data_IF_278373149677
#
_entry.id   IF_278373149677
#
_cell.length_a   1.000
_cell.length_b   1.000
_cell.length_c   1.000
_cell.angle_alpha   90.00
_cell.angle_beta   90.00
_cell.angle_gamma   90.00
#
_symmetry.space_group_name_H-M   'P 1'
#
loop_
_entity.id
_entity.type
_entity.pdbx_description
1 polymer ?
#
# COMPACT_ATOMS: atom_id res chain seq x y z
N UNK A 1 18.05 -10.75 -11.79
CA UNK A 1 16.77 -9.43 -11.56
C UNK A 1 17.16 -8.80 -10.69
N UNK A 2 17.68 -8.96 -8.80
CA UNK A 2 17.84 -8.09 -8.10
C UNK A 2 18.81 -6.86 -8.80
N UNK A 3 19.90 -7.37 -8.93
CA UNK A 3 20.43 -6.14 -9.79
C UNK A 3 20.19 -5.34 -10.67
N UNK A 4 19.01 -6.10 -11.81
CA UNK A 4 18.89 -4.92 -12.85
C UNK A 4 17.83 -3.49 -12.26
N UNK A 5 17.31 -4.06 -10.91
CA UNK A 5 16.26 -3.77 -10.03
C UNK A 5 17.27 -2.14 -9.05
N UNK A 6 18.32 -2.86 -8.73
CA UNK A 6 19.39 -1.81 -7.99
C UNK A 6 19.22 -0.76 -9.11
N UNK A 7 20.06 -1.72 -10.24
CA UNK A 7 20.49 0.09 -11.07
C UNK A 7 19.28 0.71 -11.73
N UNK A 8 17.96 0.00 -11.82
CA UNK A 8 17.07 0.94 -12.17
C UNK A 8 16.70 1.87 -10.92
N UNK A 9 16.75 1.59 -9.72
CA UNK A 9 16.77 2.33 -8.77
C UNK A 9 17.57 3.56 -8.15
N UNK A 10 18.70 3.04 -8.78
CA UNK A 10 20.21 3.93 -8.31
C UNK A 10 19.61 5.25 -9.77
N UNK A 11 19.39 4.78 -10.87
CA UNK A 11 18.80 5.88 -12.12
C UNK A 11 17.85 6.49 -11.82
N UNK A 12 16.98 6.12 -10.94
CA UNK A 12 15.76 6.99 -10.53
C UNK A 12 16.03 7.80 -9.22
N UNK A 13 17.06 7.60 -8.57
CA UNK A 13 17.42 7.90 -7.22
C UNK A 13 18.56 9.54 -7.98
N UNK A 14 19.51 9.13 -9.03
CA UNK A 14 20.38 10.14 -9.69
C UNK A 14 19.79 11.47 -10.14
N UNK A 15 18.87 10.70 -11.25
CA UNK A 15 18.22 11.60 -12.12
C UNK A 15 16.71 11.25 -12.13
N UNK A 16 16.04 11.67 -11.06
CA UNK A 16 14.50 11.20 -11.09
C UNK A 16 13.50 11.52 -12.01
N UNK A 17 13.62 13.26 -12.02
CA UNK A 17 12.68 13.50 -13.23
C UNK A 17 13.12 13.48 -14.59
N UNK A 18 14.26 12.93 -15.23
CA UNK A 18 14.59 13.03 -16.38
C UNK A 18 13.99 11.00 -17.05
N UNK A 19 14.38 10.75 -15.80
CA UNK A 19 14.01 9.53 -16.04
C UNK A 19 12.47 8.89 -16.15
N UNK A 20 11.77 9.49 -15.31
CA UNK A 20 10.14 9.35 -15.05
C UNK A 20 9.58 9.80 -16.76
N UNK A 21 9.99 10.80 -17.13
CA UNK A 21 9.82 10.93 -18.33
C UNK A 21 10.31 10.79 -19.84
N UNK A 22 11.31 9.74 -19.89
CA UNK A 22 11.93 8.98 -20.67
C UNK A 22 11.02 8.16 -20.84
N UNK A 23 10.77 7.28 -19.38
CA UNK A 23 10.03 6.01 -19.15
C UNK A 23 8.65 6.14 -19.51
N UNK A 24 8.09 7.24 -19.76
CA UNK A 24 6.39 8.22 -19.54
C UNK A 24 6.17 7.88 -21.15
N UNK A 25 7.23 8.70 -21.87
CA UNK A 25 7.03 8.56 -23.20
C UNK A 25 7.67 7.82 -24.09
N UNK A 26 7.85 6.93 -23.77
CA UNK A 26 9.02 5.52 -24.47
C UNK A 26 8.18 4.47 -24.80
N UNK A 27 7.85 3.75 -25.60
CA UNK A 27 6.62 2.81 -25.89
C UNK A 27 7.65 1.87 -26.85
N UNK A 28 7.31 0.46 -26.54
CA UNK A 28 7.69 -0.53 -26.65
C UNK A 28 7.32 -1.16 -27.71
N UNK A 29 7.52 -0.28 -28.84
CA UNK A 29 6.39 -0.31 -30.28
C UNK A 29 7.77 -1.32 -31.20
N UNK A 30 7.58 -1.83 -31.73
CA UNK A 30 8.43 -2.88 -32.71
C UNK A 30 9.03 -2.37 -33.92
N UNK A 31 8.23 -1.20 -34.24
CA UNK A 31 8.43 -0.78 -35.64
C UNK A 31 10.07 -0.54 -36.41
N UNK A 32 10.92 -0.53 -35.38
CA UNK A 32 11.77 -0.25 -36.30
C UNK A 32 13.30 -0.96 -35.56
N UNK A 33 12.87 -1.23 -34.70
CA UNK A 33 14.12 -1.94 -33.50
C UNK A 33 14.24 -3.80 -33.15
N UNK A 34 14.85 -4.38 -33.83
CA UNK A 34 14.87 -6.18 -33.41
C UNK A 34 14.78 -6.17 -32.05
N UNK A 35 15.59 -5.23 -31.29
CA UNK A 35 15.51 -5.54 -30.18
C UNK A 35 14.29 -5.39 -29.02
N UNK A 36 13.52 -4.37 -29.39
CA UNK A 36 11.74 -4.50 -28.87
C UNK A 36 11.20 -5.47 -29.40
N UNK A 37 11.69 -6.51 -30.25
CA UNK A 37 10.76 -7.28 -30.75
C UNK A 37 10.84 -8.52 -29.36
N UNK A 38 12.26 -8.65 -29.12
CA UNK A 38 12.60 -9.89 -28.19
C UNK A 38 11.95 -8.97 -26.47
N UNK A 39 12.03 -7.98 -26.03
CA UNK A 39 11.32 -7.46 -25.48
C UNK A 39 10.00 -7.77 -25.18
N UNK A 40 8.85 -7.34 -26.14
CA UNK A 40 7.89 -7.57 -26.45
C UNK A 40 7.44 -9.47 -25.91
N UNK A 41 8.81 -10.27 -26.76
CA UNK A 41 8.30 -11.82 -26.35
C UNK A 41 8.90 -12.13 -25.00
N UNK A 42 10.00 -11.62 -24.54
CA UNK A 42 10.43 -11.53 -23.00
C UNK A 42 9.15 -11.33 -22.08
N UNK A 43 8.21 -10.25 -22.45
CA UNK A 43 7.29 -10.12 -21.58
C UNK A 43 6.34 -11.09 -21.53
N UNK A 44 5.56 -11.11 -23.09
CA UNK A 44 4.51 -11.91 -23.06
C UNK A 44 5.16 -13.70 -22.28
N UNK A 45 6.38 -14.21 -22.36
CA UNK A 45 7.10 -15.05 -21.85
C UNK A 45 6.91 -14.79 -20.20
N UNK A 46 7.34 -14.21 -19.83
CA UNK A 46 7.03 -13.58 -18.09
C UNK A 46 5.67 -13.39 -17.35
N UNK A 47 4.88 -12.89 -18.09
CA UNK A 47 3.00 -12.96 -18.54
C UNK A 47 2.61 -14.57 -18.12
N UNK A 48 3.32 -15.57 -18.81
CA UNK A 48 2.88 -16.63 -18.79
C UNK A 48 3.56 -17.35 -17.51
N UNK A 49 4.91 -16.77 -17.77
CA UNK A 49 5.24 -17.53 -16.20
C UNK A 49 4.59 -17.14 -15.09
N UNK A 50 4.17 -15.83 -14.55
CA UNK A 50 3.40 -15.62 -13.61
C UNK A 50 2.29 -15.96 -13.60
N UNK A 51 1.24 -16.64 -14.52
CA UNK A 51 0.13 -17.18 -14.66
C UNK A 51 0.42 -19.16 -14.30
N UNK A 52 1.89 -19.47 -13.54
CA UNK A 52 2.16 -20.68 -13.48
C UNK A 52 2.58 -21.51 -14.63
N UNK A 53 3.16 -21.59 -15.58
CA UNK A 53 3.14 -22.15 -16.78
C UNK A 53 4.43 -21.87 -16.92
N UNK A 54 5.32 -22.44 -17.93
CA UNK A 54 6.81 -22.64 -17.85
C UNK A 54 6.85 -21.32 -19.03
N UNK A 55 8.20 -21.02 -18.73
CA UNK A 55 8.31 -19.77 -19.41
C UNK A 55 8.86 -20.00 -20.55
N UNK A 56 9.16 -21.23 -21.20
CA UNK A 56 9.38 -21.31 -22.90
C UNK A 56 8.51 -22.36 -23.07
N UNK A 57 7.20 -22.23 -22.71
CA UNK A 57 5.73 -23.03 -23.08
C UNK A 57 5.19 -21.93 -24.23
N UNK A 58 4.54 -22.42 -25.26
CA UNK A 58 3.62 -21.98 -26.22
C UNK A 58 3.16 -20.32 -26.17
N UNK A 59 3.76 -19.33 -26.69
CA UNK A 59 2.92 -18.03 -26.87
C UNK A 59 1.52 -17.96 -27.64
N UNK A 60 0.83 -17.74 -26.69
CA UNK A 60 -0.36 -17.70 -27.49
C UNK A 60 -0.41 -16.18 -28.56
N UNK A 61 -0.84 -16.44 -29.76
CA UNK A 61 -0.21 -15.87 -31.16
C UNK A 61 -1.14 -14.10 -30.51
N UNK A 62 -2.20 -14.15 -29.91
CA UNK A 62 -2.98 -12.97 -29.04
C UNK A 62 -1.69 -12.18 -28.71
N UNK A 63 -0.95 -12.58 -27.66
CA UNK A 63 0.09 -12.43 -26.44
C UNK A 63 1.02 -11.03 -26.95
N UNK A 64 1.42 -11.31 -28.12
CA UNK A 64 2.38 -10.21 -28.75
C UNK A 64 1.72 -8.82 -29.25
N UNK A 65 0.35 -9.09 -29.05
CA UNK A 65 -0.47 -7.81 -29.33
C UNK A 65 -0.68 -6.75 -28.46
N UNK A 66 -0.63 -7.65 -27.09
CA UNK A 66 -1.01 -6.82 -25.83
C UNK A 66 0.16 -5.86 -24.95
N UNK A 67 1.34 -5.62 -25.55
CA UNK A 67 2.37 -4.78 -25.22
C UNK A 67 3.07 -3.94 -25.97
N UNK A 68 2.19 -3.75 -27.36
CA UNK A 68 2.79 -2.88 -28.59
C UNK A 68 2.42 -1.43 -28.22
N UNK A 69 1.19 -0.84 -27.77
CA UNK A 69 1.33 0.02 -26.67
C UNK A 69 1.74 0.69 -25.41
N UNK A 70 2.29 -0.31 -24.82
CA UNK A 70 2.48 -0.50 -23.32
C UNK A 70 3.94 0.92 -23.47
N UNK A 71 3.83 1.20 -22.20
CA UNK A 71 5.01 2.16 -22.17
C UNK A 71 6.07 1.63 -21.24
N UNK A 72 7.45 2.07 -21.38
CA UNK A 72 8.09 1.56 -20.18
C UNK A 72 7.96 1.40 -19.15
N UNK A 73 7.33 3.04 -18.26
CA UNK A 73 6.79 3.23 -17.30
C UNK A 73 5.51 1.98 -16.55
N UNK A 74 4.75 1.22 -17.62
CA UNK A 74 3.79 0.64 -17.62
C UNK A 74 4.04 -0.79 -17.01
N UNK A 75 5.37 -0.82 -17.98
CA UNK A 75 6.02 -2.87 -17.71
C UNK A 75 6.80 -2.26 -15.93
N UNK A 76 7.81 -1.43 -16.20
CA UNK A 76 7.98 -1.23 -14.83
C UNK A 76 7.27 -1.10 -13.49
N UNK A 77 6.36 -0.54 -13.62
CA UNK A 77 5.13 -0.49 -12.09
C UNK A 77 4.64 -2.02 -12.42
N UNK A 78 4.64 -2.40 -13.66
CA UNK A 78 3.78 -4.22 -13.66
C UNK A 78 4.46 -5.15 -12.98
N UNK A 79 5.64 -4.76 -13.36
CA UNK A 79 6.91 -5.73 -13.11
C UNK A 79 7.01 -5.97 -11.37
N UNK A 80 7.32 -4.81 -10.98
CA UNK A 80 7.18 -4.33 -9.67
C UNK A 80 5.88 -4.78 -8.56
N UNK A 81 4.73 -4.75 -9.44
CA UNK A 81 3.51 -4.88 -8.98
C UNK A 81 3.84 -6.66 -8.79
N UNK A 82 4.00 -7.23 -9.71
CA UNK A 82 4.71 -8.52 -9.53
C UNK A 82 5.22 -9.36 -8.30
N UNK A 83 6.54 -8.84 -8.41
CA UNK A 83 7.31 -8.97 -7.59
C UNK A 83 7.08 -8.83 -6.44
N UNK A 84 6.25 -7.85 -5.79
CA UNK A 84 5.66 -7.11 -4.95
C UNK A 84 4.97 -8.36 -4.22
N UNK A 85 4.50 -8.82 -4.75
CA UNK A 85 3.28 -10.13 -4.30
C UNK A 85 3.77 -11.38 -4.83
N UNK A 86 4.99 -11.26 -5.50
CA UNK A 86 5.51 -12.76 -5.29
C UNK A 86 5.51 -13.89 -4.25
N UNK A 87 5.36 -15.21 -3.93
CA UNK A 87 5.53 -16.02 -3.12
C UNK A 87 5.59 -17.53 -3.65
N UNK A 88 6.19 -18.07 -2.21
CA UNK A 88 6.13 -19.69 -2.82
C UNK A 88 5.24 -20.73 -2.52
N UNK A 89 4.19 -21.25 -3.17
CA UNK A 89 3.11 -22.19 -3.01
C UNK A 89 3.78 -22.86 -1.70
N UNK A 90 2.93 -23.39 -0.96
CA UNK A 90 3.12 -23.97 0.15
C UNK A 90 4.15 -25.57 -0.09
N UNK A 91 3.50 -26.23 -1.05
CA UNK A 91 4.09 -27.63 -1.57
C UNK A 91 5.56 -27.43 -2.53
N UNK A 92 5.63 -26.45 -2.35
CA UNK A 92 7.03 -26.13 -3.40
C UNK A 92 7.94 -26.34 -1.98
N UNK A 93 9.26 -27.12 -2.48
CA UNK A 93 10.19 -27.18 -1.52
C UNK A 93 11.28 -26.13 -1.54
N UNK A 94 11.33 -25.44 -0.86
CA UNK A 94 11.82 -23.35 -0.84
C UNK A 94 13.01 -23.41 0.43
N UNK A 95 14.55 -23.18 -0.34
CA UNK A 95 15.39 -23.14 0.55
C UNK A 95 15.42 -21.78 1.76
N UNK A 96 15.69 -21.43 2.27
CA UNK A 96 16.14 -20.13 3.32
C UNK A 96 16.39 -19.28 2.03
N UNK A 97 17.57 -19.48 1.32
CA UNK A 97 18.33 -18.23 0.48
C UNK A 97 17.14 -17.74 -0.88
N UNK A 98 16.06 -18.52 -1.26
CA UNK A 98 15.07 -17.96 -1.99
C UNK A 98 14.41 -17.29 -1.31
N UNK A 99 13.90 -17.71 0.26
CA UNK A 99 12.93 -17.04 0.52
C UNK A 99 13.63 -14.88 0.93
N UNK A 100 14.84 -15.62 1.35
CA UNK A 100 15.60 -14.60 1.23
C UNK A 100 15.43 -13.26 0.19
N UNK A 101 15.42 -13.79 -1.08
CA UNK A 101 16.03 -13.50 -2.07
C UNK A 101 14.39 -12.79 -2.78
N UNK A 102 13.66 -13.89 -2.68
CA UNK A 102 11.97 -12.94 -3.02
C UNK A 102 11.89 -12.32 -2.18
N UNK A 103 11.73 -11.87 -1.01
CA UNK A 103 11.81 -10.53 0.37
C UNK A 103 12.76 -9.55 -0.48
N UNK A 104 13.99 -9.48 -0.36
CA UNK A 104 14.65 -8.55 -0.96
C UNK A 104 13.82 -8.10 -2.13
N UNK A 105 13.37 -8.88 -3.24
CA UNK A 105 12.81 -8.48 -4.17
C UNK A 105 11.52 -7.77 -4.35
N UNK A 106 10.97 -8.14 -3.41
CA UNK A 106 9.66 -7.89 -3.26
C UNK A 106 9.50 -5.99 -2.15
N UNK A 107 11.14 -6.15 -1.68
CA UNK A 107 11.15 -4.72 -1.29
C UNK A 107 11.84 -3.90 -1.69
N UNK A 108 12.86 -4.16 -2.92
CA UNK A 108 13.41 -3.40 -3.53
C UNK A 108 12.04 -2.86 -4.79
N UNK A 109 11.15 -3.56 -5.18
CA UNK A 109 10.21 -3.38 -5.67
C UNK A 109 8.78 -1.91 -4.95
N UNK A 110 8.96 -2.01 -4.20
CA UNK A 110 8.17 -1.29 -2.95
C UNK A 110 9.28 -0.06 -3.12
N UNK A 111 10.28 0.02 -2.88
CA UNK A 111 11.44 0.83 -2.89
C UNK A 111 11.06 2.02 -4.34
N UNK A 112 11.11 1.05 -5.47
CA UNK A 112 11.66 1.32 -6.80
C UNK A 112 9.63 2.18 -7.31
N UNK A 113 8.71 1.74 -6.68
CA UNK A 113 7.65 2.31 -6.61
C UNK A 113 6.94 3.44 -5.77
N UNK A 114 7.62 3.07 -4.53
CA UNK A 114 7.68 4.89 -3.90
C UNK A 114 8.19 6.01 -4.76
N UNK A 115 9.59 5.78 -5.12
CA UNK A 115 10.00 7.03 -5.36
C UNK A 115 9.51 7.22 -6.64
N UNK A 116 8.69 6.25 -7.40
CA UNK A 116 8.45 6.31 -8.62
C UNK A 116 7.01 7.53 -8.51
N UNK A 117 5.87 7.24 -7.89
CA UNK A 117 5.11 7.66 -7.19
C UNK A 117 5.13 8.99 -6.90
N UNK A 118 6.57 9.28 -6.20
CA UNK A 118 7.22 10.31 -5.70
C UNK A 118 7.10 11.44 -6.47
N UNK A 119 8.23 11.07 -7.40
CA UNK A 119 8.65 11.50 -8.66
C UNK A 119 7.22 11.49 -9.57
N UNK A 120 6.93 11.12 -10.10
CA UNK A 120 5.36 11.27 -10.92
C UNK A 120 4.74 12.56 -10.29
N UNK A 121 4.17 12.47 -8.97
CA UNK A 121 3.51 13.21 -8.37
C UNK A 121 4.11 14.83 -8.48
N UNK A 122 5.41 15.08 -8.61
CA UNK A 122 5.94 16.47 -9.23
C UNK A 122 5.74 16.52 -10.42
N UNK A 123 6.14 15.90 -11.25
CA UNK A 123 6.35 15.89 -12.96
C UNK A 123 4.68 15.91 -13.29
N UNK A 124 3.84 15.60 -12.65
CA UNK A 124 2.12 16.08 -12.99
C UNK A 124 1.96 17.12 -12.61
N UNK A 125 2.11 18.07 -11.61
CA UNK A 125 1.98 19.23 -11.64
C UNK A 125 2.88 20.29 -12.21
N UNK A 126 3.85 19.76 -12.71
CA UNK A 126 4.42 20.98 -14.41
C UNK A 126 4.27 20.12 -15.62
N UNK A 127 3.37 19.21 -15.88
CA UNK A 127 2.94 18.80 -17.44
C UNK A 127 1.57 19.51 -18.07
N UNK A 128 1.72 19.21 -19.07
CA UNK A 128 0.97 19.68 -20.45
C UNK A 128 -0.40 19.20 -19.85
N UNK A 129 -1.46 19.56 -20.73
CA UNK A 129 -3.12 19.17 -20.26
C UNK A 129 -2.92 17.46 -21.40
N UNK A 130 -3.53 17.02 -20.25
CA UNK A 130 -3.16 15.39 -21.08
C UNK A 130 -2.36 14.36 -20.29
N UNK A 131 -1.26 14.67 -19.67
CA UNK A 131 -0.18 13.98 -19.01
C UNK A 131 -0.89 13.40 -17.46
N UNK A 132 -1.62 14.23 -16.66
CA UNK A 132 -2.23 13.55 -15.72
C UNK A 132 -3.48 12.45 -16.31
N UNK A 133 -4.30 12.49 -16.89
CA UNK A 133 -5.16 11.43 -17.13
C UNK A 133 -4.41 10.17 -17.62
N UNK A 134 -3.57 10.36 -18.63
CA UNK A 134 -2.57 8.93 -19.41
C UNK A 134 -2.42 8.50 -17.82
N UNK A 135 -1.57 9.14 -16.84
CA UNK A 135 -1.08 8.67 -15.65
C UNK A 135 -2.13 7.55 -14.57
N UNK A 136 -3.40 8.53 -14.46
CA UNK A 136 -4.45 7.91 -13.86
C UNK A 136 -4.89 6.91 -14.67
N UNK A 137 -4.94 7.08 -16.58
CA UNK A 137 -5.65 5.59 -16.86
C UNK A 137 -4.27 4.73 -16.72
N UNK A 138 -3.24 4.73 -16.73
CA UNK A 138 -2.00 3.61 -16.58
C UNK A 138 -2.20 3.18 -15.09
N UNK A 139 -2.25 3.66 -14.13
CA UNK A 139 -2.73 3.34 -12.50
C UNK A 139 -4.15 2.46 -12.97
N UNK A 140 -4.62 2.84 -13.26
CA UNK A 140 -6.35 2.02 -13.19
C UNK A 140 -6.09 0.85 -14.22
N UNK A 141 -5.15 0.70 -15.46
CA UNK A 141 -4.79 -0.50 -16.13
C UNK A 141 -3.96 -1.36 -15.32
N UNK A 142 -2.79 -1.07 -14.57
CA UNK A 142 -2.26 -1.52 -13.81
C UNK A 142 -2.35 -2.46 -12.78
N UNK A 143 -4.13 -1.54 -12.39
CA UNK A 143 -4.62 -1.60 -10.84
C UNK A 143 -3.87 -1.64 -9.68
N UNK A 144 -3.18 -0.82 -9.78
CA UNK A 144 -1.94 -0.17 -8.67
C UNK A 144 -2.43 -0.17 -7.62
N UNK A 145 -3.83 0.93 -7.16
CA UNK A 145 -4.29 0.88 -5.55
C UNK A 145 -5.08 -0.43 -5.18
N UNK A 146 -5.36 -1.16 -6.17
CA UNK A 146 -6.36 -2.13 -6.09
C UNK A 146 -5.14 -3.51 -5.03
N UNK A 147 -4.08 -3.35 -5.91
CA UNK A 147 -2.88 -5.15 -5.62
C UNK A 147 -1.92 -4.29 -4.53
N UNK A 148 -1.71 -2.96 -3.81
CA UNK A 148 -1.41 -2.40 -2.74
C UNK A 148 -1.94 -2.54 -1.75
N UNK A 149 -3.56 -1.97 -2.07
CA UNK A 149 -4.30 -2.25 -0.80
C UNK A 149 -4.77 -3.84 -0.37
N UNK A 150 -4.37 -4.50 -1.18
CA UNK A 150 -4.49 -5.95 -0.57
C UNK A 150 -3.41 -6.41 -0.58
N UNK A 151 -2.02 -6.34 -0.91
CA UNK A 151 -0.86 -6.14 -0.15
C UNK A 151 -0.47 -5.90 1.45
N UNK A 152 -1.59 -4.51 1.55
CA UNK A 152 -1.29 -4.23 2.75
C UNK A 152 -2.33 -5.20 3.89
N UNK A 153 -3.29 -5.29 3.47
CA UNK A 153 -4.14 -5.98 4.30
C UNK A 153 -4.14 -7.52 4.51
N UNK A 154 -3.27 -8.38 3.24
CA UNK A 154 -2.53 -9.57 3.52
C UNK A 154 -1.59 -9.17 4.41
N UNK A 155 -0.88 -8.70 5.01
CA UNK A 155 0.27 -8.40 5.60
C UNK A 155 -0.52 -8.09 7.24
N UNK A 156 -1.48 -7.73 7.55
CA UNK A 156 -2.31 -7.20 8.41
C UNK A 156 -2.61 -8.80 9.12
N UNK A 157 -3.22 -9.40 8.22
CA UNK A 157 -4.35 -10.91 8.54
C UNK A 157 -3.20 -11.27 8.34
N UNK A 158 -2.02 -11.59 7.66
CA UNK A 158 -1.07 -12.52 8.30
C UNK A 158 -0.36 -12.82 9.92
N UNK A 159 0.08 -11.31 10.18
CA UNK A 159 0.40 -10.94 11.58
C UNK A 159 -0.78 -11.26 12.73
N UNK A 160 -2.08 -11.46 12.10
CA UNK A 160 -3.26 -11.48 12.99
C UNK A 160 -3.14 -12.76 13.47
N UNK A 161 -3.15 -13.39 12.37
CA UNK A 161 -3.30 -15.76 12.21
C UNK A 161 -2.13 -16.06 12.83
N UNK A 162 -1.12 -15.27 12.42
CA UNK A 162 0.40 -15.67 13.61
C UNK A 162 -0.11 -15.60 14.76
N UNK A 163 -0.59 -14.50 15.17
CA UNK A 163 -0.59 -15.01 16.14
C UNK A 163 -1.66 -15.27 17.31
N UNK A 164 -2.89 -15.37 16.40
CA UNK A 164 -4.47 -16.58 16.97
C UNK A 164 -3.65 -17.84 17.06
N UNK A 165 -2.46 -18.71 16.22
CA UNK A 165 -2.39 -19.79 16.09
C UNK A 165 -1.30 -20.01 17.09
N UNK A 166 -0.54 -19.08 17.43
CA UNK A 166 0.78 -19.09 18.26
C UNK A 166 -0.26 -18.92 19.74
N UNK A 167 -1.30 -18.36 19.93
CA UNK A 167 -1.99 -18.46 21.17
C UNK A 167 -2.56 -19.76 22.08
N UNK A 168 -3.11 -20.29 20.25
CA UNK A 168 -3.61 -21.93 20.20
C UNK A 168 -2.83 -22.89 20.66
N UNK A 169 -1.99 -22.52 20.81
CA UNK A 169 -0.78 -24.02 20.58
C UNK A 169 -0.34 -25.01 19.69
N UNK A 170 -1.46 -24.59 18.52
CA UNK A 170 -1.07 -25.23 17.00
C UNK A 170 -0.10 -25.00 16.69
N UNK A 171 0.62 -26.13 16.29
CA UNK A 171 2.45 -26.46 15.26
C UNK A 171 1.58 -25.53 14.18
N UNK A 172 2.47 -25.14 13.42
CA UNK A 172 2.31 -24.78 11.94
C UNK A 172 2.16 -25.71 10.85
N UNK A 173 0.30 -25.95 11.23
CA UNK A 173 0.09 -27.11 10.04
C UNK A 173 -0.64 -25.82 9.36
N UNK A 174 0.14 -24.98 7.64
CA UNK A 174 -0.77 -24.14 6.95
C UNK A 174 -2.29 -24.62 6.60
N UNK A 175 -3.14 -24.48 7.18
CA UNK A 175 -4.93 -24.75 6.63
C UNK A 175 -5.07 -23.48 5.96
N UNK A 176 -4.76 -23.73 4.99
CA UNK A 176 -5.90 -22.37 3.71
C UNK A 176 -6.94 -22.67 3.92
N UNK A 177 -7.65 -22.14 4.77
CA UNK A 177 -8.93 -21.68 4.62
C UNK A 177 -9.30 -20.41 3.31
N UNK A 178 -9.77 -21.09 2.24
CA UNK A 178 -10.37 -20.44 1.53
C UNK A 178 -10.06 -19.32 0.73
N UNK A 179 -8.72 -18.72 0.90
CA UNK A 179 -8.81 -17.86 -0.19
C UNK A 179 -8.61 -18.23 -1.83
N UNK A 180 -8.98 -17.53 -2.27
CA UNK A 180 -9.26 -17.58 -4.13
C UNK A 180 -7.72 -17.69 -4.12
N UNK A 181 -7.19 -18.52 -5.21
CA UNK A 181 -5.77 -18.33 -5.63
C UNK A 181 -4.84 -17.19 -6.13
N UNK A 182 -5.91 -15.99 -6.61
CA UNK A 182 -5.90 -14.43 -6.91
C UNK A 182 -5.05 -13.52 -5.79
N UNK A 183 -5.68 -14.10 -4.46
CA UNK A 183 -5.31 -13.16 -3.66
C UNK A 183 -4.55 -13.92 -2.33
N UNK A 184 -4.00 -14.61 -1.98
CA UNK A 184 -3.16 -15.50 -1.68
C UNK A 184 -1.61 -14.33 -1.75
N UNK A 185 -1.11 -13.73 -0.55
CA UNK A 185 -0.08 -12.82 -0.65
C UNK A 185 -0.01 -13.61 0.82
N UNK A 186 0.85 -14.31 1.15
CA UNK A 186 1.42 -15.10 2.39
C UNK A 186 2.72 -14.07 2.68
N UNK A 187 2.75 -13.06 3.44
CA UNK A 187 4.05 -12.52 4.08
C UNK A 187 4.65 -13.31 5.02
N UNK A 188 4.10 -14.33 5.93
CA UNK A 188 4.57 -14.77 6.98
C UNK A 188 5.39 -16.07 7.17
N UNK A 189 6.72 -15.77 6.89
CA UNK A 189 7.99 -16.28 7.43
C UNK A 189 9.43 -15.31 7.93
N UNK A 190 8.90 -14.41 8.46
CA UNK A 190 10.15 -13.58 9.81
C UNK A 190 9.71 -13.84 10.69
N UNK A 191 9.88 -14.85 11.96
CA UNK A 191 10.27 -14.93 12.93
C UNK A 191 10.71 -13.70 14.04
N UNK A 192 11.14 -12.99 13.38
CA UNK A 192 12.18 -11.96 13.77
C UNK A 192 11.87 -10.44 13.60
N UNK A 193 10.86 -10.52 13.09
CA UNK A 193 10.33 -8.81 12.97
C UNK A 193 8.67 -9.08 12.44
N UNK A 194 8.31 -10.27 12.35
CA UNK A 194 6.83 -10.17 11.94
C UNK A 194 5.93 -9.33 11.20
N UNK A 195 7.41 -9.19 10.03
CA UNK A 195 6.66 -8.59 8.92
C UNK A 195 6.80 -6.51 8.95
N UNK A 196 6.76 -6.53 10.20
CA UNK A 196 6.53 -4.73 10.18
C UNK A 196 7.72 -3.67 9.02
N UNK A 197 8.69 -4.08 8.91
CA UNK A 197 9.56 -3.75 7.82
C UNK A 197 9.40 -3.58 6.64
N UNK A 198 8.53 -4.61 5.85
CA UNK A 198 7.64 -4.99 4.42
C UNK A 198 6.34 -3.94 4.85
N UNK A 199 5.31 -4.10 6.26
CA UNK A 199 4.34 -3.33 6.14
C UNK A 199 4.70 -1.77 6.20
N UNK A 200 5.77 -1.46 6.78
CA UNK A 200 6.14 0.16 6.37
C UNK A 200 6.58 0.75 5.50
N UNK A 201 7.22 -0.28 4.24
CA UNK A 201 7.66 -0.06 3.69
C UNK A 201 5.96 0.05 2.44
N UNK A 202 5.17 -1.33 2.68
CA UNK A 202 3.72 -1.04 2.27
C UNK A 202 3.35 0.71 2.40
N UNK A 203 3.09 0.90 3.51
CA UNK A 203 2.58 2.15 4.10
C UNK A 203 3.45 3.19 3.27
N UNK A 204 4.46 3.41 3.20
CA UNK A 204 5.45 4.29 2.31
C UNK A 204 4.62 4.70 1.20
N UNK A 205 4.84 3.65 0.66
CA UNK A 205 4.21 3.41 -0.81
C UNK A 205 2.57 3.92 -1.56
N UNK A 206 1.93 3.83 -0.26
CA UNK A 206 0.53 4.02 0.01
C UNK A 206 0.22 5.54 -0.06
N UNK A 207 1.06 6.11 0.85
CA UNK A 207 0.90 7.26 1.11
C UNK A 207 1.35 7.84 0.03
N UNK A 208 2.94 7.47 -0.64
CA UNK A 208 2.85 8.46 -2.05
C UNK A 208 1.86 8.52 -2.78
N UNK A 209 1.25 6.78 -3.16
CA UNK A 209 0.03 7.10 -4.44
C UNK A 209 -1.33 7.90 -3.84
N UNK A 210 -1.61 7.77 -2.65
CA UNK A 210 -2.49 8.74 -2.29
C UNK A 210 -2.22 10.13 -2.60
N UNK A 211 -1.37 10.51 -2.63
CA UNK A 211 -0.71 11.85 -3.15
C UNK A 211 -0.89 12.34 -4.73
N UNK A 212 -0.34 11.13 -5.00
CA UNK A 212 -0.19 10.83 -7.05
C UNK A 212 -2.05 10.78 -7.36
N UNK A 213 -2.35 9.87 -7.03
CA UNK A 213 -4.20 9.57 -7.30
C UNK A 213 -4.63 11.12 -6.99
N UNK A 214 -4.48 11.61 -5.98
CA UNK A 214 -5.35 13.38 -5.70
C UNK A 214 -5.03 14.27 -6.99
N UNK A 215 -3.35 14.21 -7.32
CA UNK A 215 -2.86 15.25 -8.39
C UNK A 215 -3.39 14.42 -9.92
N UNK A 216 -4.05 13.56 -10.04
CA UNK A 216 -4.49 12.79 -11.29
C UNK A 216 -5.46 12.78 -11.58
N UNK A 217 -6.50 12.82 -10.30
CA UNK A 217 -8.12 12.63 -10.26
C UNK A 217 -8.73 14.04 -10.45
N UNK A 218 -7.58 15.00 -9.95
CA UNK A 218 -8.46 16.75 -9.62
C UNK A 218 -8.10 17.11 -10.55
N UNK A 219 -8.51 17.09 -12.16
CA UNK A 219 -9.34 18.08 -12.84
C UNK A 219 -10.36 17.95 -12.90
N UNK A 220 -10.75 19.37 -12.89
CA UNK A 220 -11.78 20.21 -12.49
C UNK A 220 -13.43 19.87 -12.25
N UNK A 221 -14.29 20.05 -11.45
CA UNK A 221 -15.06 20.69 -11.17
C UNK A 221 -16.82 20.23 -11.83
N UNK A 222 -16.67 19.11 -12.53
CA UNK A 222 -18.29 19.08 -13.00
C UNK A 222 -18.91 17.92 -12.75
N UNK A 223 -18.55 16.62 -11.84
CA UNK A 223 -19.19 15.50 -12.06
C UNK A 223 -19.05 15.60 -10.89
N UNK A 224 -19.83 16.44 -9.84
CA UNK A 224 -20.67 16.19 -8.29
C UNK A 224 -21.53 15.04 -8.29
N UNK A 225 -22.05 14.58 -9.01
CA UNK A 225 -22.95 13.47 -8.96
C UNK A 225 -22.67 12.06 -9.36
N UNK A 226 -20.96 11.86 -9.41
CA UNK A 226 -20.41 10.57 -9.00
C UNK A 226 -19.86 9.76 -7.71
N UNK A 227 -19.92 10.43 -6.56
CA UNK A 227 -20.04 10.38 -5.44
C UNK A 227 -20.81 9.86 -4.08
N UNK A 228 -21.83 9.59 -4.96
CA UNK A 228 -23.19 9.56 -3.69
C UNK A 228 -23.43 7.93 -3.68
N UNK A 229 -22.44 7.40 -3.67
CA UNK A 229 -22.80 5.57 -3.50
C UNK A 229 -21.59 5.57 -2.57
N UNK A 230 -22.07 4.88 -1.59
CA UNK A 230 -21.12 4.09 -0.82
C UNK A 230 -20.63 4.73 0.74
N UNK A 231 -21.25 5.60 0.96
CA UNK A 231 -21.08 5.88 2.53
C UNK A 231 -22.00 4.81 3.44
N UNK A 232 -22.83 3.95 2.66
CA UNK A 232 -24.10 2.70 3.37
C UNK A 232 -22.90 1.48 4.19
N UNK A 233 -22.11 1.21 3.29
CA UNK A 233 -21.11 -0.23 3.64
C UNK A 233 -20.09 0.27 5.11
N UNK A 234 -19.44 1.50 4.91
CA UNK A 234 -18.80 1.99 6.13
C UNK A 234 -19.13 1.93 7.58
N UNK A 235 -20.89 1.64 7.50
CA UNK A 235 -20.71 2.28 8.78
C UNK A 235 -20.74 1.11 9.97
N UNK A 236 -20.80 -0.25 9.52
CA UNK A 236 -20.15 -1.36 10.31
C UNK A 236 -18.97 -2.04 10.14
N UNK A 237 -17.73 -1.31 10.16
CA UNK A 237 -16.52 -2.14 9.80
C UNK A 237 -16.35 -2.54 11.11
N UNK A 238 -16.93 -4.04 10.90
CA UNK A 238 -16.57 -4.91 12.08
C UNK A 238 -14.97 -5.25 12.39
N UNK A 239 -14.07 -5.32 12.57
CA UNK A 239 -12.52 -5.67 12.95
C UNK A 239 -12.47 -7.51 12.64
N UNK A 240 -13.50 -7.80 12.98
CA UNK A 240 -13.47 -9.76 12.58
C UNK A 240 -13.72 -9.58 11.42
N UNK A 241 -14.28 -8.81 10.32
CA UNK A 241 -14.62 -9.38 8.89
C UNK A 241 -13.59 -10.20 8.18
N UNK A 242 -13.88 -11.00 7.77
CA UNK A 242 -13.07 -11.70 7.01
C UNK A 242 -12.49 -11.41 5.81
N UNK A 243 -11.20 -10.97 5.21
CA UNK A 243 -10.68 -10.58 4.05
C UNK A 243 -11.19 -10.58 2.67
N UNK A 244 -11.96 -11.82 2.58
CA UNK A 244 -12.60 -12.01 1.62
C UNK A 244 -13.90 -11.73 1.13
N UNK A 245 -14.34 -10.70 2.26
CA UNK A 245 -15.22 -9.68 2.34
C UNK A 245 -15.04 -8.29 2.07
N UNK A 246 -14.08 -8.06 1.45
CA UNK A 246 -13.12 -6.92 1.03
C UNK A 246 -13.51 -6.63 -0.26
N UNK A 247 -14.19 -5.20 -0.70
CA UNK A 247 -14.23 -5.39 -2.52
C UNK A 247 -13.20 -4.12 -2.86
N UNK A 248 -12.85 -4.25 -3.91
CA UNK A 248 -12.16 -3.24 -4.25
C UNK A 248 -13.12 -2.29 -5.33
N UNK A 249 -13.47 -1.05 -5.01
CA UNK A 249 -14.71 -0.41 -5.64
C UNK A 249 -13.94 0.44 -7.13
N UNK A 250 -13.58 0.11 -7.71
CA UNK A 250 -12.84 1.02 -8.88
C UNK A 250 -12.74 2.64 -9.85
N UNK A 251 -13.70 2.94 -9.01
CA UNK A 251 -14.31 4.18 -9.41
C UNK A 251 -13.91 5.46 -8.19
N UNK A 252 -13.75 4.91 -7.08
CA UNK A 252 -13.20 5.56 -5.82
C UNK A 252 -12.26 5.93 -5.50
N UNK A 253 -11.25 6.94 -4.84
CA UNK A 253 -9.91 7.12 -4.57
C UNK A 253 -9.51 6.42 -3.48
N UNK A 254 -8.95 5.96 -3.07
CA UNK A 254 -8.06 4.92 -1.88
C UNK A 254 -8.06 5.50 -0.79
N UNK A 255 -8.46 6.37 -0.67
CA UNK A 255 -9.02 7.31 0.84
C UNK A 255 -10.50 6.81 0.90
N UNK A 256 -11.37 6.74 -0.02
CA UNK A 256 -12.70 6.45 -0.31
C UNK A 256 -13.00 4.89 -0.26
N UNK A 257 -11.86 4.16 -0.11
CA UNK A 257 -12.32 2.34 -0.17
C UNK A 257 -12.24 1.96 0.85
N UNK A 258 -13.27 1.47 0.87
CA UNK A 258 -13.79 0.21 2.28
C UNK A 258 -12.33 -0.32 2.43
N UNK A 259 -11.81 -0.93 1.98
CA UNK A 259 -10.57 -1.45 2.23
C UNK A 259 -9.20 -1.05 2.59
N UNK A 260 -9.96 1.06 2.26
CA UNK A 260 -8.22 1.21 3.27
C UNK A 260 -8.85 1.99 5.14
N UNK A 261 -9.76 1.59 5.00
CA UNK A 261 -10.23 2.02 6.38
C UNK A 261 -10.60 0.77 7.04
N UNK A 262 -10.45 -0.46 6.52
CA UNK A 262 -10.83 -1.57 7.59
C UNK A 262 -9.67 -1.95 7.67
N UNK A 263 -8.33 -1.76 6.96
CA UNK A 263 -6.95 -2.02 7.27
C UNK A 263 -6.17 -1.00 8.20
N UNK A 264 -7.02 0.17 8.17
CA UNK A 264 -6.49 1.29 9.00
C UNK A 264 -7.07 1.01 10.61
N UNK A 265 -8.15 0.28 10.83
CA UNK A 265 -9.02 0.35 12.11
C UNK A 265 -8.29 -1.19 12.75
N UNK A 266 -8.01 -2.52 11.23
CA UNK A 266 -7.60 -3.41 11.93
C UNK A 266 -6.47 -3.26 12.50
N UNK A 267 -5.35 -2.31 11.46
CA UNK A 267 -3.61 -2.57 12.54
C UNK A 267 -3.89 -1.82 13.62
N UNK A 268 -4.63 -0.68 13.71
CA UNK A 268 -4.66 -0.18 15.06
C UNK A 268 -5.15 -0.86 16.01
N UNK A 269 -6.55 -1.52 15.83
CA UNK A 269 -7.31 -2.55 16.72
C UNK A 269 -6.10 -3.96 17.27
N UNK A 270 -5.47 -4.00 16.50
CA UNK A 270 -4.25 -5.09 16.69
C UNK A 270 -2.88 -4.88 18.04
N UNK A 271 -3.44 -5.71 18.88
CA UNK A 271 -2.92 -5.36 20.21
C UNK A 271 -1.02 -6.15 20.16
N UNK A 272 -1.20 -7.34 19.57
CA UNK A 272 0.29 -7.90 19.18
C UNK A 272 1.06 -7.10 17.80
N UNK A 273 0.24 -5.91 17.15
CA UNK A 273 1.54 -4.97 16.47
C UNK A 273 1.38 -3.89 17.11
N UNK A 274 1.26 -3.45 18.01
CA UNK A 274 1.62 -2.47 18.70
C UNK A 274 2.26 -1.38 18.05
N UNK A 275 3.55 -1.80 18.03
CA UNK A 275 4.63 -1.43 17.08
C UNK A 275 4.42 -0.56 16.06
N UNK A 276 3.54 -0.79 15.21
CA UNK A 276 3.03 -0.59 14.19
C UNK A 276 2.28 0.73 14.04
N UNK A 277 1.50 1.06 15.32
CA UNK A 277 0.73 1.75 15.51
C UNK A 277 1.32 3.57 14.93
N UNK A 278 2.51 3.86 15.00
CA UNK A 278 2.61 5.29 15.13
C UNK A 278 2.93 5.26 13.51
N UNK A 279 3.03 4.18 12.71
CA UNK A 279 3.23 4.31 11.09
C UNK A 279 1.75 4.27 10.85
N UNK A 280 0.75 3.87 11.18
CA UNK A 280 0.01 3.79 11.05
C UNK A 280 -1.45 5.32 10.98
N UNK A 281 -0.49 5.85 12.08
CA UNK A 281 -1.06 7.01 12.67
C UNK A 281 -0.33 7.83 11.73
N UNK A 282 1.05 7.99 11.28
CA UNK A 282 1.45 9.03 10.18
C UNK A 282 1.03 8.61 9.07
N UNK A 283 0.31 7.38 8.87
CA UNK A 283 -0.39 7.66 7.68
C UNK A 283 -1.27 7.95 7.40
N UNK A 284 -2.21 7.87 8.11
CA UNK A 284 -3.80 8.43 8.58
C UNK A 284 -3.92 10.26 8.38
N UNK A 285 -3.08 10.55 9.18
CA UNK A 285 -2.50 12.41 9.73
C UNK A 285 -2.44 12.54 8.29
N UNK A 286 -1.24 12.46 7.07
CA UNK A 286 -0.85 12.80 6.01
C UNK A 286 -1.83 12.40 5.26
N UNK A 287 -3.05 11.87 5.42
CA UNK A 287 -3.53 11.64 4.60
C UNK A 287 -4.81 12.47 4.62
N UNK A 288 -5.48 13.11 5.47
CA UNK A 288 -6.13 13.46 6.09
C UNK A 288 -6.70 14.98 4.64
N UNK A 289 -5.82 15.18 4.07
CA UNK A 289 -6.21 16.34 3.19
C UNK A 289 -6.50 16.00 1.90
N UNK A 290 -6.45 14.49 1.53
CA UNK A 290 -7.04 14.15 0.82
C UNK A 290 -7.76 13.38 0.62
N UNK A 291 -8.46 13.20 1.65
CA UNK A 291 -9.96 12.46 2.08
C UNK A 291 -11.25 13.21 1.56
N UNK A 292 -11.25 14.35 1.36
CA UNK A 292 -12.69 15.61 0.79
C UNK A 292 -13.68 14.56 1.53
N UNK A 293 -14.70 14.08 0.99
CA UNK A 293 -16.07 14.81 1.49
C UNK A 293 -15.87 12.94 2.54
N UNK A 294 -15.04 11.78 2.48
CA UNK A 294 -15.45 10.79 3.52
C UNK A 294 -14.54 11.49 4.59
N UNK A 295 -13.79 12.46 4.93
CA UNK A 295 -12.99 12.78 5.70
C UNK A 295 -13.79 12.90 7.28
N UNK A 296 -14.67 13.02 7.34
CA UNK A 296 -15.71 12.90 8.65
C UNK A 296 -15.86 11.86 9.35
N UNK A 297 -16.05 10.78 8.15
CA UNK A 297 -16.00 9.12 8.80
C UNK A 297 -14.93 8.79 9.41
N UNK A 298 -14.17 8.83 8.12
CA UNK A 298 -12.45 8.39 8.61
C UNK A 298 -12.06 8.94 10.16
N UNK A 299 -12.27 9.84 9.94
CA UNK A 299 -11.37 10.78 10.95
C UNK A 299 -12.56 10.17 12.44
N UNK A 300 -13.72 10.16 12.54
CA UNK A 300 -14.47 9.64 13.83
C UNK A 300 -14.53 8.54 13.90
N UNK A 301 -14.42 7.37 13.09
CA UNK A 301 -14.05 5.73 13.14
C UNK A 301 -13.01 5.66 13.73
N UNK A 302 -11.79 6.63 12.98
CA UNK A 302 -10.09 6.66 13.22
C UNK A 302 -9.86 6.89 15.25
N UNK A 303 -10.64 8.14 15.39
CA UNK A 303 -10.26 8.91 16.49
C UNK A 303 -10.78 7.85 17.60
N UNK A 304 -11.92 7.42 17.23
CA UNK A 304 -12.46 6.49 18.34
C UNK A 304 -11.75 4.99 18.48
N UNK A 305 -10.86 4.48 17.83
CA UNK A 305 -10.37 3.55 17.65
C UNK A 305 -8.67 4.18 18.34
N UNK A 306 -8.16 5.05 18.07
CA UNK A 306 -7.20 5.48 18.93
C UNK A 306 -7.58 6.04 20.04
N UNK A 307 -8.85 6.32 20.98
CA UNK A 307 -9.33 6.88 21.88
C UNK A 307 -9.26 5.61 23.04
N UNK A 308 -10.00 4.35 22.32
CA UNK A 308 -10.17 2.85 22.85
C UNK A 308 -8.34 2.18 23.18
N UNK A 309 -7.58 2.29 22.28
CA UNK A 309 -6.05 1.85 22.21
C UNK A 309 -5.82 2.94 23.51
N UNK A 310 -5.51 4.27 23.64
CA UNK A 310 -5.27 5.21 24.81
C UNK A 310 -5.37 4.32 26.22
N UNK A 311 -6.97 3.87 26.26
CA UNK A 311 -7.84 3.39 27.69
C UNK A 311 -7.10 1.98 27.73
N UNK A 312 -6.81 1.24 26.94
CA UNK A 312 -6.31 0.06 26.96
C UNK A 312 -5.10 -0.01 26.98
N UNK A 313 -3.96 1.18 27.03
CA UNK A 313 -2.62 1.34 27.53
C UNK A 313 -2.66 2.04 28.66
N UNK A 314 -3.40 2.40 29.46
CA UNK A 314 -3.49 2.93 30.56
C UNK A 314 -4.13 1.82 31.38
N UNK A 315 -5.03 0.74 31.01
CA UNK A 315 -5.20 -0.06 31.94
C UNK A 315 -4.25 -0.99 31.93
N UNK A 316 -3.50 -1.52 31.02
CA UNK A 316 -1.82 -2.14 30.95
C UNK A 316 -1.30 -1.49 31.72
N UNK A 317 -0.90 0.06 31.50
CA UNK A 317 -0.12 0.70 32.80
C UNK A 317 -0.44 0.86 34.15
N UNK A 318 -1.82 0.63 34.61
CA UNK A 318 -2.09 0.79 35.99
C UNK A 318 -1.72 -1.00 36.47
N UNK A 319 -1.99 -2.22 35.50
CA UNK A 319 -1.87 -3.17 35.98
C UNK A 319 -0.57 -3.09 36.20
N UNK A 320 0.60 -3.22 35.51
CA UNK A 320 1.70 -2.82 35.32
C UNK A 320 2.61 -2.54 36.38
N UNK A 321 2.22 -1.09 37.33
CA UNK A 321 2.60 -0.38 38.28
C UNK A 321 1.83 -0.57 39.72
N UNK A 322 1.00 -2.21 39.60
CA UNK A 322 -0.06 -2.67 40.48
C UNK A 322 -0.86 -1.77 41.46
N UNK A 323 -1.12 -0.97 40.50
CA UNK A 323 -2.53 0.34 40.65
C UNK A 323 -3.74 -0.85 40.58
N UNK A 324 -3.88 -1.60 39.46
CA UNK A 324 -4.63 -2.63 39.60
C UNK A 324 -4.38 -3.85 39.52
N UNK A 325 -5.51 -4.84 40.56
CA UNK A 325 -4.98 -6.20 40.67
C UNK A 325 -5.71 -7.27 39.80
N UNK A 326 -6.65 -6.32 38.40
CA UNK A 326 -7.41 -6.99 37.56
C UNK A 326 -6.42 -6.98 36.14
N UNK A 327 -6.33 -8.36 35.96
CA UNK A 327 -5.35 -7.75 34.10
C UNK A 327 -6.27 -7.99 33.33
N UNK A 328 -6.35 -6.92 32.52
CA UNK A 328 -6.89 -6.40 31.38
C UNK A 328 -6.66 -7.53 30.25
N UNK A 329 -7.85 -7.60 29.49
CA UNK A 329 -8.47 -8.53 29.02
C UNK A 329 -7.54 -8.25 27.30
N UNK A 330 -6.69 -6.94 27.12
CA UNK A 330 -6.40 -6.29 25.97
C UNK A 330 -5.29 -6.14 26.25
N UNK A 331 -3.19 -6.36 26.36
CA UNK A 331 -2.61 -6.13 26.76
C UNK A 331 -1.63 -6.12 25.04
N UNK A 332 -1.01 -5.33 25.01
CA UNK A 332 0.37 -5.07 23.83
C UNK A 332 1.34 -5.56 24.31
N UNK A 333 2.06 -6.46 23.48
CA UNK A 333 3.30 -7.31 23.61
C UNK A 333 4.32 -6.77 23.85
N UNK A 334 4.46 -5.54 23.11
CA UNK A 334 5.61 -4.71 22.89
C UNK A 334 5.15 -3.23 22.43
N UNK A 335 5.16 -2.55 23.84
CA UNK A 335 4.58 -1.07 23.80
C UNK A 335 6.19 -0.18 23.37
N UNK A 336 5.78 0.84 22.51
CA UNK A 336 7.26 1.93 22.71
C UNK A 336 6.86 2.69 23.94
N UNK A 337 7.79 3.17 24.19
CA UNK A 337 7.79 4.41 25.17
C UNK A 337 7.13 5.51 25.28
N UNK A 338 6.99 5.79 23.71
CA UNK A 338 6.30 7.11 23.57
C UNK A 338 5.11 6.90 23.35
N UNK A 339 4.49 5.68 23.26
CA UNK A 339 3.32 5.25 22.02
C UNK A 339 1.52 6.31 22.80
N UNK A 340 2.02 6.54 24.47
CA UNK A 340 0.84 7.32 24.55
C UNK A 340 0.68 8.73 23.91
N UNK A 341 2.24 9.28 23.73
CA UNK A 341 2.03 10.59 23.38
C UNK A 341 2.06 10.55 21.89
N UNK A 342 2.38 9.65 21.41
CA UNK A 342 2.30 9.16 19.38
C UNK A 342 0.78 9.56 19.59
N UNK A 343 -0.45 8.63 20.64
CA UNK A 343 -1.81 8.55 19.73
C UNK A 343 -2.54 9.90 20.37
N UNK A 344 -2.00 10.57 21.48
CA UNK A 344 -2.34 12.02 22.18
C UNK A 344 -1.68 12.41 21.10
N UNK A 345 -0.61 12.97 20.27
CA UNK A 345 -0.56 13.85 18.93
C UNK A 345 -1.37 13.40 17.85
N UNK A 346 -1.24 11.95 17.67
CA UNK A 346 -2.35 11.43 16.53
C UNK A 346 -3.81 12.36 16.72
N UNK A 347 -4.35 11.95 17.70
CA UNK A 347 -6.06 12.67 17.90
C UNK A 347 -5.93 14.05 17.95
N UNK A 348 -4.76 14.80 18.75
CA UNK A 348 -4.87 16.13 18.41
C UNK A 348 -4.53 16.66 16.54
N UNK A 349 -3.83 16.08 15.91
CA UNK A 349 -3.47 16.23 14.74
C UNK A 349 -4.63 16.57 14.41
N UNK A 350 -5.29 14.96 14.45
CA UNK A 350 -6.87 14.72 13.54
C UNK A 350 -7.95 16.11 13.79
N UNK A 351 -8.36 16.31 15.13
CA UNK A 351 -9.01 16.94 15.86
C UNK A 351 -8.69 18.36 15.36
N UNK A 352 -7.00 18.65 15.27
CA UNK A 352 -6.77 20.14 14.95
C UNK A 352 -6.95 20.52 13.59
N UNK A 353 -6.82 19.80 12.43
CA UNK A 353 -6.76 19.67 11.06
C UNK A 353 -8.49 19.76 10.66
N UNK A 354 -9.31 18.99 11.71
CA UNK A 354 -10.91 19.19 11.17
C UNK A 354 -11.61 20.24 11.92
N UNK A 355 -11.09 20.92 12.73
CA UNK A 355 -11.10 22.44 13.33
C UNK A 355 -10.64 23.58 12.61
N UNK A 356 -9.92 23.27 11.32
CA UNK A 356 -9.62 24.31 10.69
C UNK A 356 -10.46 25.01 9.75
N UNK A 357 -10.56 25.83 9.14
CA UNK A 357 -11.74 26.35 8.42
C UNK A 357 -11.17 25.69 6.91
N UNK A 358 -11.74 25.22 5.98
CA UNK A 358 -11.53 24.76 4.77
C UNK A 358 -10.62 25.39 3.63
N UNK A 359 -10.73 26.93 4.48
CA UNK A 359 -9.41 27.57 3.04
C UNK A 359 -8.41 27.70 3.50
N UNK A 360 -8.33 26.99 5.01
CA UNK A 360 -6.58 27.25 5.78
C UNK A 360 -5.94 25.61 5.77
N UNK A 361 -7.40 24.64 5.57
CA UNK A 361 -6.98 23.31 4.90
C UNK A 361 -6.34 23.25 3.59
N UNK A 362 -6.75 23.98 2.39
CA UNK A 362 -6.13 23.72 1.35
C UNK A 362 -5.05 25.29 1.39
N UNK A 363 -4.75 26.06 2.17
CA UNK A 363 -3.38 26.54 2.07
C UNK A 363 -2.01 25.64 2.74
N UNK A 364 -2.66 25.13 3.87
CA UNK A 364 -1.61 23.75 4.65
C UNK A 364 -1.11 22.73 3.23
N UNK A 365 -2.19 22.55 2.73
CA UNK A 365 -1.80 21.25 1.32
C UNK A 365 -0.69 22.13 0.70
N UNK A 366 -0.77 23.60 0.30
CA UNK A 366 0.06 24.07 -0.36
C UNK A 366 1.34 24.20 -0.01
N UNK A 367 1.41 24.54 1.18
CA UNK A 367 2.56 24.90 2.28
C UNK A 367 3.35 23.78 2.64
N UNK A 368 2.32 22.59 3.28
CA UNK A 368 3.28 21.59 3.24
C UNK A 368 4.27 20.36 2.07
N UNK A 369 3.53 20.93 1.01
CA UNK A 369 4.30 20.65 -0.27
C UNK A 369 5.40 20.82 -0.12
N UNK A 370 5.44 22.50 -0.43
CA UNK A 370 6.61 23.27 0.09
C UNK A 370 7.49 23.30 0.60
N UNK A 371 7.34 22.75 2.17
CA UNK A 371 8.18 22.42 3.39
C UNK A 371 8.82 21.27 3.64
N UNK A 372 8.34 20.44 3.43
CA UNK A 372 8.55 18.99 2.89
C UNK A 372 9.83 19.37 2.11
N UNK A 373 9.38 19.79 1.00
CA UNK A 373 10.79 19.35 -0.12
C UNK A 373 12.18 20.28 0.50
N UNK A 374 12.03 21.23 1.36
CA UNK A 374 13.32 21.42 1.94
C UNK A 374 14.31 20.56 2.42
N UNK A 375 13.35 19.25 3.34
CA UNK A 375 14.06 18.97 4.56
C UNK A 375 14.78 17.26 3.40
N UNK A 376 14.15 17.00 2.40
CA UNK A 376 14.64 15.93 1.89
C UNK A 376 15.38 15.96 0.42
N UNK A 377 16.07 17.22 -0.08
CA UNK A 377 17.08 17.80 -0.62
C UNK A 377 18.79 17.66 -0.02
#
# INVERSE_FOLDING_TARGET
>A
TLYSFSAIKAILKTNPSAFVNAISTTSVNNAYTPQLSLLQNLLARHRISVMGKDFYSHIPIDSNHSFRSSMYIEILISLCLYYMRSHYPTHVKVSSQDLIGNRNMQMMSIEILSLLFAELAKVVESSTKGFPSFISDMLSKCKVQKVILHCLLSSIFSVQKWHSEKMAGKNLGAVEEGFSEDSLINFSEDELDNGSTLQSQLLKVLQRLIVLEHRVMTVPEENEAGFDFVVTDLEHINPQQPMASLQYLHSQPITSQGMFLCAVIRALHQHCACKMHPQWIGLITASLPYMGKVLQRVVVSVTLQLCRNLDNLIQQYRYEMGLSNSRPLWMASVTPPDMMLTLLEGITTIIHYCLLDPSTQYYQLLVNVDQKHMFEA
#
